data_IF_350472803304
#
_entry.id   IF_350472803304
#
_cell.length_a   1.000
_cell.length_b   1.000
_cell.length_c   1.000
_cell.angle_alpha   90.00
_cell.angle_beta   90.00
_cell.angle_gamma   90.00
#
_symmetry.space_group_name_H-M   'P 1'
#
loop_
_entity.id
_entity.type
_entity.pdbx_description
1 polymer ?
#
# COMPACT_ATOMS: atom_id res chain seq x y z
N UNK A 1 -5.83 4.81 26.99
CA UNK A 1 -6.96 6.31 26.45
C UNK A 1 -7.81 4.64 25.40
N UNK A 2 -9.22 4.72 25.40
CA UNK A 2 -9.86 3.97 24.57
C UNK A 2 -9.18 4.32 22.98
N UNK A 3 -9.88 3.57 21.96
CA UNK A 3 -9.32 3.81 20.70
C UNK A 3 -10.42 5.21 20.26
N UNK A 4 -12.31 5.34 20.92
CA UNK A 4 -12.93 6.63 20.57
C UNK A 4 -12.03 8.01 21.53
N UNK A 5 -11.53 7.64 22.80
CA UNK A 5 -10.42 8.90 22.44
C UNK A 5 -9.53 9.80 22.05
N UNK A 6 -9.24 8.72 21.72
CA UNK A 6 -8.06 8.96 20.73
C UNK A 6 -8.47 9.36 19.19
N UNK A 7 -10.12 8.94 18.70
CA UNK A 7 -10.54 9.54 17.55
C UNK A 7 -10.89 10.68 18.04
N UNK A 8 -11.38 11.10 18.56
CA UNK A 8 -12.25 12.38 19.85
C UNK A 8 -10.73 13.27 19.49
N UNK A 9 -9.84 12.97 19.80
CA UNK A 9 -8.60 14.19 19.99
C UNK A 9 -7.90 14.11 18.50
N UNK A 10 -7.77 13.15 17.67
CA UNK A 10 -7.88 13.70 16.61
C UNK A 10 -8.18 14.02 15.25
N UNK A 11 -9.82 14.30 15.80
CA UNK A 11 -10.77 15.11 15.53
C UNK A 11 -10.34 16.71 15.68
N UNK A 12 -10.22 17.21 17.06
CA UNK A 12 -10.00 18.48 17.49
C UNK A 12 -8.99 18.65 16.83
N UNK A 13 -7.80 17.85 16.30
CA UNK A 13 -6.59 18.25 15.95
C UNK A 13 -6.95 18.53 14.31
N UNK A 14 -7.61 17.63 13.71
CA UNK A 14 -8.22 18.15 12.47
C UNK A 14 -8.96 19.70 12.35
N UNK A 15 -9.19 20.04 13.26
CA UNK A 15 -10.42 21.13 13.24
C UNK A 15 -9.25 22.43 13.19
N UNK A 16 -8.31 21.90 14.87
CA UNK A 16 -6.87 23.03 14.75
C UNK A 16 -5.81 23.33 13.38
N UNK A 17 -5.77 22.49 12.54
CA UNK A 17 -5.47 22.40 11.60
C UNK A 17 -6.14 23.38 10.29
N UNK A 18 -7.48 23.06 10.33
CA UNK A 18 -8.68 23.64 9.34
C UNK A 18 -8.38 24.92 9.76
N UNK A 19 -8.57 25.33 11.03
CA UNK A 19 -8.20 27.03 11.63
C UNK A 19 -7.12 27.55 11.02
N UNK A 20 -5.69 26.67 10.67
CA UNK A 20 -4.72 27.45 10.59
C UNK A 20 -4.55 27.68 9.42
N UNK A 21 -5.68 27.48 8.63
CA UNK A 21 -5.99 27.41 7.25
C UNK A 21 -5.03 26.69 6.13
N UNK A 22 -5.13 25.18 6.75
CA UNK A 22 -4.58 24.29 5.52
C UNK A 22 -5.23 23.51 5.46
N UNK A 23 -5.17 22.70 4.16
CA UNK A 23 -6.19 21.54 3.96
C UNK A 23 -5.58 20.27 4.10
N UNK A 24 -6.48 19.65 4.82
CA UNK A 24 -5.84 17.86 5.40
C UNK A 24 -6.02 17.08 4.14
N UNK A 25 -6.29 17.35 3.83
CA UNK A 25 -6.19 16.54 2.03
C UNK A 25 -6.13 16.92 0.99
N UNK A 26 -4.97 17.70 0.33
CA UNK A 26 -4.67 18.11 -0.68
C UNK A 26 -4.71 17.40 -2.13
N UNK A 27 -5.01 17.72 -2.98
CA UNK A 27 -5.02 16.91 -4.30
C UNK A 27 -4.27 16.29 -4.92
N UNK A 28 -3.26 17.48 -4.51
CA UNK A 28 -1.54 16.69 -5.47
C UNK A 28 -0.69 17.53 -4.64
N UNK A 29 0.40 16.75 -4.43
CA UNK A 29 1.85 16.88 -4.05
C UNK A 29 2.56 16.18 -4.86
N UNK A 30 3.90 16.81 -5.44
CA UNK A 30 4.46 16.57 -6.36
C UNK A 30 5.68 16.10 -5.45
N UNK A 31 6.28 14.67 -6.05
CA UNK A 31 7.39 13.59 -5.71
C UNK A 31 8.58 13.59 -6.65
N UNK A 32 9.57 13.67 -6.31
CA UNK A 32 11.20 13.30 -7.25
C UNK A 32 12.05 12.49 -6.21
N UNK A 33 11.72 11.82 -5.69
CA UNK A 33 12.69 11.25 -4.72
C UNK A 33 11.44 10.02 -3.48
N UNK A 34 12.38 8.83 -3.19
CA UNK A 34 11.96 7.61 -3.04
C UNK A 34 12.69 6.80 -1.80
N UNK A 35 11.93 6.66 -0.47
CA UNK A 35 12.84 6.70 0.77
C UNK A 35 14.24 5.97 0.55
N UNK A 36 14.09 4.73 -0.06
CA UNK A 36 15.06 3.70 0.09
C UNK A 36 16.21 4.08 -1.42
N UNK A 37 15.51 4.71 -2.14
CA UNK A 37 16.64 5.24 -3.62
C UNK A 37 17.56 6.17 -2.64
N UNK A 38 16.76 7.54 -2.05
CA UNK A 38 17.26 8.65 -1.49
C UNK A 38 18.59 8.09 -0.60
N UNK A 39 18.06 7.08 0.73
CA UNK A 39 19.33 6.18 1.45
C UNK A 39 20.12 5.64 0.70
N UNK A 40 20.26 4.84 -0.37
CA UNK A 40 21.57 3.94 -0.66
C UNK A 40 22.04 5.18 -1.25
N UNK A 41 21.58 6.45 -2.28
CA UNK A 41 21.96 7.31 -3.10
C UNK A 41 23.30 8.33 -2.19
N UNK A 42 22.39 8.95 -0.96
CA UNK A 42 23.29 9.57 0.15
C UNK A 42 24.13 8.74 1.35
N UNK A 43 23.64 7.29 1.29
CA UNK A 43 24.64 6.43 2.25
C UNK A 43 25.96 7.13 2.48
N UNK A 44 26.97 7.49 1.79
CA UNK A 44 28.15 7.92 1.64
C UNK A 44 28.41 9.18 2.18
N UNK A 45 27.41 9.89 2.11
CA UNK A 45 27.75 11.65 2.68
C UNK A 45 28.17 11.84 3.84
N UNK A 46 29.18 12.79 4.19
CA UNK A 46 29.76 12.78 5.34
C UNK A 46 28.79 13.67 6.18
N UNK A 47 29.51 13.23 7.77
CA UNK A 47 28.06 14.29 8.83
C UNK A 47 28.27 15.43 8.50
N UNK A 48 27.09 16.29 8.15
CA UNK A 48 26.52 17.62 8.54
C UNK A 48 26.62 17.74 7.05
N UNK A 49 27.28 17.04 6.00
CA UNK A 49 27.08 17.74 4.70
C UNK A 49 26.00 17.32 4.41
N UNK A 50 24.97 18.44 3.28
CA UNK A 50 23.98 18.74 2.66
C UNK A 50 24.12 18.19 1.45
N UNK A 51 23.53 17.52 0.83
CA UNK A 51 22.71 17.34 -0.84
C UNK A 51 22.69 19.27 -1.22
N UNK A 52 23.03 19.82 -2.32
CA UNK A 52 22.43 20.91 -3.03
C UNK A 52 21.04 20.94 -4.02
N UNK A 53 20.47 19.26 -4.06
CA UNK A 53 19.63 19.16 -4.36
C UNK A 53 18.29 19.07 -3.68
N UNK A 54 17.32 19.33 -4.31
CA UNK A 54 15.79 19.58 -3.07
C UNK A 54 15.17 18.45 -3.23
N UNK A 55 14.80 17.66 -2.49
CA UNK A 55 13.58 16.34 -2.72
C UNK A 55 12.34 16.28 -2.01
N UNK A 56 11.40 15.54 -2.90
CA UNK A 56 9.88 16.12 -2.01
C UNK A 56 9.52 14.59 -1.90
N UNK A 57 9.53 14.32 -0.79
CA UNK A 57 8.95 12.52 -0.04
C UNK A 57 7.72 12.96 0.28
N UNK A 58 6.89 11.83 0.06
CA UNK A 58 5.61 11.67 0.35
C UNK A 58 5.57 10.40 1.57
N UNK A 59 4.89 10.29 2.24
CA UNK A 59 5.10 9.12 3.15
C UNK A 59 3.97 8.85 4.42
N UNK A 60 3.88 8.02 5.27
CA UNK A 60 2.90 7.94 6.15
C UNK A 60 4.18 7.95 7.38
N UNK A 61 3.63 9.04 8.53
CA UNK A 61 4.55 9.06 9.75
C UNK A 61 4.39 7.90 10.55
N UNK A 62 5.89 7.33 10.64
CA UNK A 62 6.31 6.26 11.79
C UNK A 62 6.37 6.39 12.73
N UNK A 63 7.23 7.61 13.03
CA UNK A 63 7.36 8.53 14.29
C UNK A 63 7.59 9.97 14.37
N UNK A 64 7.48 10.31 15.50
CA UNK A 64 7.44 11.62 15.40
C UNK A 64 8.49 12.21 16.88
N UNK A 65 9.11 13.07 16.39
CA UNK A 65 9.88 13.19 18.22
C UNK A 65 9.74 14.63 18.40
N UNK A 66 9.44 15.90 19.22
CA UNK A 66 9.07 17.06 18.91
C UNK A 66 9.90 17.55 20.51
N UNK A 67 11.28 17.82 20.01
CA UNK A 67 12.20 18.72 21.25
C UNK A 67 12.35 20.03 21.00
N UNK A 68 11.36 20.91 21.23
CA UNK A 68 11.31 22.08 21.56
C UNK A 68 11.61 23.16 20.27
N UNK A 69 13.07 23.60 19.75
CA UNK A 69 13.35 24.00 19.08
C UNK A 69 14.05 23.30 17.90
N UNK A 70 13.62 21.79 17.89
CA UNK A 70 13.84 20.89 16.84
C UNK A 70 13.12 19.82 16.70
N UNK A 71 12.61 19.00 15.97
CA UNK A 71 12.27 17.66 15.81
C UNK A 71 12.41 16.56 14.50
N UNK A 72 11.93 15.40 14.96
CA UNK A 72 12.92 14.52 14.04
C UNK A 72 11.62 13.85 13.88
N UNK A 73 11.19 12.81 13.12
CA UNK A 73 10.44 11.68 12.38
C UNK A 73 10.75 10.46 11.32
N UNK A 74 10.21 9.70 11.29
CA UNK A 74 10.74 8.70 10.01
C UNK A 74 8.98 8.66 9.39
N UNK A 75 9.62 8.69 7.93
CA UNK A 75 8.02 8.33 6.98
C UNK A 75 8.52 7.47 6.16
N UNK A 76 7.35 6.99 6.04
CA UNK A 76 7.38 5.41 5.45
C UNK A 76 6.93 5.80 3.93
N UNK A 77 7.23 5.43 2.88
CA UNK A 77 6.90 4.97 1.79
C UNK A 77 6.58 3.54 0.98
N UNK A 78 6.58 3.61 -0.09
CA UNK A 78 6.52 2.31 -0.89
C UNK A 78 7.74 1.61 -0.78
N UNK A 79 8.90 2.27 -1.30
CA UNK A 79 10.32 1.81 -0.83
C UNK A 79 11.06 1.19 0.41
N UNK A 80 10.37 2.11 1.21
CA UNK A 80 10.97 2.56 2.32
C UNK A 80 10.94 3.67 3.13
N UNK A 81 11.68 3.57 4.71
CA UNK A 81 11.58 4.85 5.46
C UNK A 81 12.84 5.19 5.45
N UNK A 82 12.60 6.76 5.64
CA UNK A 82 13.78 7.68 5.88
C UNK A 82 13.19 8.72 7.27
N UNK A 83 14.00 9.05 7.47
CA UNK A 83 14.10 10.08 8.81
C UNK A 83 13.93 11.70 7.68
N UNK A 84 12.84 12.07 8.53
CA UNK A 84 12.83 13.51 8.25
C UNK A 84 13.32 14.49 9.81
N UNK A 85 13.94 16.24 9.62
CA UNK A 85 14.13 16.81 10.76
C UNK A 85 13.66 18.15 10.26
N UNK A 86 13.34 18.51 11.00
CA UNK A 86 12.57 20.01 11.11
C UNK A 86 13.03 21.20 12.16
N UNK A 87 13.88 22.55 11.97
CA UNK A 87 14.00 23.72 12.73
C UNK A 87 12.96 24.52 12.98
N UNK A 88 12.66 24.91 14.35
CA UNK A 88 11.62 25.61 14.13
C UNK A 88 11.22 27.05 13.75
N UNK A 89 12.65 27.31 13.09
CA UNK A 89 13.17 28.50 12.54
C UNK A 89 12.55 28.39 10.71
N UNK A 90 12.52 27.18 10.55
CA UNK A 90 12.00 27.11 9.00
C UNK A 90 10.47 27.72 8.77
N UNK A 91 10.02 27.98 9.72
CA UNK A 91 8.45 28.74 9.47
C UNK A 91 7.36 28.01 10.92
N UNK A 92 7.29 29.33 11.40
CA UNK A 92 6.14 29.50 12.25
C UNK A 92 5.08 28.53 12.07
N UNK A 93 4.12 28.31 10.88
CA UNK A 93 2.90 27.97 10.76
C UNK A 93 3.21 26.75 10.55
N UNK A 94 4.88 25.98 10.41
CA UNK A 94 4.63 24.63 9.67
C UNK A 94 5.11 24.01 11.21
N UNK A 95 5.42 24.46 11.88
CA UNK A 95 6.22 24.08 13.33
C UNK A 95 4.95 23.50 13.97
N UNK A 96 3.67 24.57 13.99
CA UNK A 96 2.71 24.62 14.32
C UNK A 96 2.09 23.24 13.68
N UNK A 97 1.83 22.89 12.67
CA UNK A 97 1.50 21.94 11.84
C UNK A 97 1.63 20.54 12.31
N UNK A 98 3.31 20.51 12.64
CA UNK A 98 4.12 19.47 13.08
C UNK A 98 3.73 18.95 14.59
N UNK A 99 2.95 20.28 15.35
CA UNK A 99 3.02 19.84 16.67
C UNK A 99 1.21 18.89 16.84
N UNK A 100 0.77 19.47 15.58
CA UNK A 100 -1.04 18.43 15.27
C UNK A 100 -0.83 17.10 15.00
N UNK A 101 0.41 16.60 14.30
CA UNK A 101 0.12 15.81 14.02
C UNK A 101 0.56 14.16 14.40
N UNK A 102 0.07 13.18 14.00
CA UNK A 102 0.33 11.77 14.57
C UNK A 102 0.86 10.83 13.89
N UNK A 103 1.23 9.58 14.65
CA UNK A 103 1.40 8.63 13.78
C UNK A 103 0.53 8.18 12.89
N UNK A 104 0.64 8.04 12.03
CA UNK A 104 -0.33 7.15 10.92
C UNK A 104 -0.34 8.16 9.81
N UNK A 105 -0.55 9.70 9.90
CA UNK A 105 -0.53 10.66 9.43
C UNK A 105 0.29 10.51 8.17
N UNK A 106 -0.54 10.97 7.03
CA UNK A 106 0.35 10.81 5.46
C UNK A 106 0.95 12.40 4.98
N UNK A 107 2.26 12.38 5.30
CA UNK A 107 3.05 13.84 5.26
C UNK A 107 3.82 14.01 3.74
N UNK A 108 3.98 15.24 3.06
CA UNK A 108 4.95 15.29 2.13
C UNK A 108 6.20 15.91 2.81
N UNK A 109 7.38 15.93 2.74
CA UNK A 109 8.69 16.77 3.43
C UNK A 109 9.39 16.98 2.45
N UNK A 110 10.10 18.56 2.08
CA UNK A 110 10.44 19.14 0.67
C UNK A 110 12.26 19.50 1.65
N UNK A 111 12.70 18.89 1.44
CA UNK A 111 14.32 20.16 1.74
C UNK A 111 15.73 19.10 1.22
N UNK A 112 16.63 19.34 1.22
CA UNK A 112 18.13 19.13 1.04
C UNK A 112 18.41 17.62 1.86
N UNK A 113 18.91 16.39 1.30
CA UNK A 113 19.59 15.35 2.25
C UNK A 113 20.79 15.57 3.06
N UNK A 114 20.80 15.40 4.02
CA UNK A 114 21.96 15.33 5.27
C UNK A 114 21.94 14.27 6.15
N UNK A 115 22.68 14.26 6.61
CA UNK A 115 23.04 12.90 7.08
C UNK A 115 23.72 13.41 8.97
N UNK A 116 22.92 13.01 9.90
CA UNK A 116 22.90 13.85 11.24
C UNK A 116 23.86 13.07 12.08
N UNK A 117 24.25 13.57 12.84
CA UNK A 117 25.53 13.10 14.18
C UNK A 117 25.68 11.56 14.38
N UNK A 118 24.24 11.05 14.27
CA UNK A 118 23.70 9.24 14.41
C UNK A 118 24.31 8.35 13.01
N UNK A 119 24.58 9.00 11.92
CA UNK A 119 25.11 8.32 10.78
C UNK A 119 23.53 8.57 9.31
N UNK A 120 22.37 8.76 10.28
CA UNK A 120 21.36 8.43 9.41
C UNK A 120 21.02 9.34 8.59
N UNK A 121 20.65 9.35 7.33
CA UNK A 121 20.04 10.08 5.70
C UNK A 121 18.72 10.67 6.36
N UNK A 122 18.75 11.88 6.42
CA UNK A 122 17.44 12.73 7.18
C UNK A 122 17.49 13.78 5.61
N UNK A 123 16.32 13.93 5.75
CA UNK A 123 15.38 14.65 5.06
C UNK A 123 15.73 16.32 5.73
N UNK A 124 16.27 17.65 5.81
CA UNK A 124 16.32 18.56 6.60
C UNK A 124 15.00 19.47 5.81
N UNK A 125 13.75 19.07 6.38
CA UNK A 125 12.60 19.72 5.37
C UNK A 125 12.35 21.47 6.19
N UNK A 126 12.31 22.03 4.39
CA UNK A 126 12.34 23.30 4.87
C UNK A 126 10.55 23.80 4.49
N UNK A 127 10.15 22.58 3.69
CA UNK A 127 8.47 22.67 3.48
C UNK A 127 7.98 21.13 4.09
N UNK A 128 6.71 21.32 5.05
CA UNK A 128 5.97 20.26 5.55
C UNK A 128 4.76 20.45 4.97
N UNK A 129 3.78 19.19 4.24
CA UNK A 129 2.74 19.40 3.94
C UNK A 129 1.60 18.19 4.49
N UNK A 130 0.96 18.46 4.89
CA UNK A 130 -0.32 17.46 5.23
C UNK A 130 -0.47 16.92 4.30
N UNK A 131 -1.06 15.59 3.62
CA UNK A 131 -1.47 15.12 2.73
C UNK A 131 -2.40 14.07 3.18
N UNK A 132 -2.49 13.49 4.30
CA UNK A 132 -4.18 12.89 4.76
C UNK A 132 -3.58 13.01 6.36
N UNK A 133 -4.52 13.37 6.75
CA UNK A 133 -5.05 13.24 8.39
C UNK A 133 -5.72 11.83 8.91
N UNK A 134 -5.07 11.27 9.42
CA UNK A 134 -5.04 9.79 9.98
C UNK A 134 -5.96 9.90 10.99
N UNK A 135 -7.53 9.39 11.04
CA UNK A 135 -8.83 10.03 12.33
C UNK A 135 -8.31 8.42 13.26
N UNK A 136 -7.96 7.36 12.86
CA UNK A 136 -7.99 5.78 13.43
C UNK A 136 -6.19 6.08 14.10
N UNK A 137 -6.15 5.29 14.90
CA UNK A 137 -4.42 5.11 15.54
C UNK A 137 -4.39 4.09 15.01
N UNK A 138 -2.80 3.95 14.70
CA UNK A 138 -2.16 2.31 14.09
C UNK A 138 -2.12 1.40 15.39
N UNK A 139 -2.24 0.79 15.40
CA UNK A 139 -2.15 -0.36 16.58
C UNK A 139 -0.78 -0.17 16.98
N UNK A 140 -0.67 -0.92 17.95
CA UNK A 140 0.81 -1.04 18.95
C UNK A 140 2.01 -1.20 18.24
N UNK A 141 2.76 -0.69 18.06
CA UNK A 141 4.44 -0.76 17.11
C UNK A 141 5.23 -2.53 17.17
N UNK A 142 5.33 -2.59 18.87
CA UNK A 142 5.64 -3.61 19.15
C UNK A 142 6.26 -4.84 18.68
N UNK A 143 4.63 -5.61 18.48
CA UNK A 143 4.57 -6.35 17.99
C UNK A 143 3.96 -6.61 16.71
N UNK A 144 3.62 -6.04 15.61
CA UNK A 144 3.45 -5.94 14.70
C UNK A 144 1.50 -6.29 14.70
N UNK A 145 0.85 -6.51 13.70
CA UNK A 145 -0.40 -7.22 13.90
C UNK A 145 -0.10 -8.46 13.78
N UNK A 146 -0.74 -9.18 15.34
CA UNK A 146 0.06 -10.20 15.11
C UNK A 146 -1.62 -11.70 14.70
N UNK A 147 -2.41 -11.47 15.61
CA UNK A 147 -3.70 -11.85 14.91
C UNK A 147 -4.23 -12.04 13.51
N UNK A 148 -4.71 -13.44 13.16
CA UNK A 148 -4.71 -13.65 11.69
C UNK A 148 -5.89 -12.86 11.75
N UNK A 149 -6.98 -12.82 12.08
CA UNK A 149 -8.49 -12.58 11.77
C UNK A 149 -8.93 -11.45 11.11
N UNK A 150 -8.09 -10.23 12.17
CA UNK A 150 -7.71 -9.03 11.96
C UNK A 150 -6.93 -8.54 10.93
N UNK A 151 -5.70 -9.08 10.92
CA UNK A 151 -4.58 -9.10 9.62
C UNK A 151 -5.61 -9.24 7.98
N UNK A 152 -6.70 -10.52 8.50
CA UNK A 152 -7.10 -10.97 6.75
C UNK A 152 -8.18 -9.93 6.97
N UNK A 153 -8.81 -9.29 7.52
CA UNK A 153 -10.28 -8.16 7.96
C UNK A 153 -9.75 -7.19 7.63
N UNK A 154 -8.49 -6.66 7.87
CA UNK A 154 -8.23 -5.41 8.04
C UNK A 154 -6.53 -5.29 7.11
N UNK A 155 -6.62 -5.65 5.88
CA UNK A 155 -5.45 -6.12 5.36
C UNK A 155 -4.95 -4.70 5.06
N UNK A 156 -5.16 -3.84 4.92
CA UNK A 156 -4.77 -2.14 5.05
C UNK A 156 -3.70 -1.87 6.32
N UNK A 157 -4.04 -2.33 7.62
CA UNK A 157 -3.07 -2.12 8.12
C UNK A 157 -2.14 -3.33 8.70
N UNK A 158 -2.48 -4.57 8.44
CA UNK A 158 -1.70 -5.42 8.30
C UNK A 158 -0.25 -4.99 6.68
N UNK A 159 -0.45 -4.61 5.39
CA UNK A 159 0.25 -4.03 4.97
C UNK A 159 0.90 -2.80 5.68
N UNK A 160 0.33 -2.17 6.74
CA UNK A 160 1.00 -0.91 7.01
C UNK A 160 2.09 -1.77 8.21
N UNK A 161 1.75 -2.92 9.16
CA UNK A 161 2.56 -3.00 10.07
C UNK A 161 3.28 -4.01 9.75
N UNK A 162 3.45 -4.76 8.80
CA UNK A 162 4.12 -5.77 8.39
C UNK A 162 4.00 -6.08 7.10
N UNK A 163 5.98 -5.46 6.58
CA UNK A 163 6.70 -5.14 5.68
C UNK A 163 6.65 -6.09 5.07
N UNK A 164 7.02 -7.60 5.47
CA UNK A 164 6.61 -9.05 4.83
C UNK A 164 5.43 -9.44 3.81
N UNK A 165 4.38 -8.77 4.81
CA UNK A 165 3.36 -9.27 4.09
C UNK A 165 3.19 -8.54 2.33
N UNK A 166 3.62 -6.83 2.34
CA UNK A 166 3.65 -6.23 1.15
C UNK A 166 4.67 -7.12 0.28
N UNK A 167 5.94 -7.74 0.84
CA UNK A 167 6.79 -8.40 -0.17
C UNK A 167 6.40 -9.43 -0.96
N UNK A 168 4.98 -10.25 -0.11
CA UNK A 168 4.51 -11.44 -0.56
C UNK A 168 3.45 -11.31 -1.75
N UNK A 169 2.96 -9.95 -1.63
CA UNK A 169 2.40 -9.33 -2.71
C UNK A 169 3.19 -8.70 -3.83
N UNK A 170 4.38 -8.60 -3.50
CA UNK A 170 5.30 -8.00 -5.02
C UNK A 170 5.47 -9.27 -5.69
N UNK A 171 6.13 -10.39 -4.62
CA UNK A 171 6.33 -11.35 -5.36
C UNK A 171 5.22 -12.73 -6.00
N UNK A 172 4.30 -12.18 -5.65
CA UNK A 172 2.95 -12.79 -6.10
C UNK A 172 2.91 -12.33 -7.39
N UNK A 173 2.94 -10.90 -7.82
CA UNK A 173 2.96 -10.17 -8.86
C UNK A 173 4.03 -10.90 -10.04
N UNK A 174 5.37 -10.39 -9.16
CA UNK A 174 6.46 -10.91 -10.22
C UNK A 174 6.11 -12.73 -10.73
N UNK A 175 5.66 -13.44 -9.90
CA UNK A 175 5.33 -14.55 -10.44
C UNK A 175 4.53 -15.03 -11.55
N UNK A 176 3.25 -14.26 -11.57
CA UNK A 176 2.14 -13.98 -12.65
C UNK A 176 2.89 -13.41 -13.68
N UNK A 177 3.67 -12.40 -13.54
CA UNK A 177 4.39 -12.01 -14.73
C UNK A 177 5.47 -12.53 -15.32
N UNK A 178 6.11 -13.47 -14.90
CA UNK A 178 7.09 -14.75 -15.05
C UNK A 178 6.06 -15.58 -15.58
N UNK A 179 5.36 -15.98 -15.40
CA UNK A 179 4.49 -17.74 -16.04
C UNK A 179 3.86 -16.66 -17.49
N UNK A 180 3.26 -15.26 -17.56
CA UNK A 180 3.03 -14.50 -18.64
C UNK A 180 4.06 -14.81 -19.87
N UNK A 181 5.46 -13.81 -19.40
CA UNK A 181 6.32 -13.76 -20.10
C UNK A 181 6.93 -15.18 -20.98
N UNK A 182 6.74 -15.85 -19.80
CA UNK A 182 7.55 -17.69 -20.14
C UNK A 182 6.58 -17.91 -20.88
N UNK A 183 5.31 -17.75 -21.00
CA UNK A 183 4.37 -18.25 -22.25
C UNK A 183 3.69 -17.81 -23.39
N UNK A 184 4.16 -16.06 -23.21
CA UNK A 184 4.52 -15.61 -24.00
C UNK A 184 5.82 -15.81 -25.36
N UNK A 185 6.65 -15.97 -24.29
CA UNK A 185 7.82 -15.98 -25.44
C UNK A 185 7.64 -17.54 -26.47
N UNK A 186 7.23 -18.38 -25.42
CA UNK A 186 6.87 -19.80 -26.38
C UNK A 186 5.57 -19.72 -27.36
N UNK A 187 5.06 -18.36 -27.62
CA UNK A 187 4.23 -18.50 -28.48
C UNK A 187 2.72 -18.51 -28.03
N UNK A 188 2.14 -18.85 -26.63
CA UNK A 188 0.70 -18.83 -26.25
C UNK A 188 0.08 -17.69 -26.20
N UNK A 189 -1.52 -17.66 -26.65
CA UNK A 189 -1.98 -16.67 -26.62
C UNK A 189 -3.15 -16.14 -25.32
N UNK A 190 -3.13 -15.31 -24.35
CA UNK A 190 -3.54 -15.09 -23.41
C UNK A 190 -5.06 -14.75 -23.70
N UNK A 191 -5.63 -15.71 -23.35
CA UNK A 191 -7.33 -15.09 -23.58
C UNK A 191 -8.15 -15.31 -22.23
N UNK A 192 -9.45 -14.73 -22.48
CA UNK A 192 -10.55 -14.86 -21.67
C UNK A 192 -11.64 -15.55 -21.54
N UNK A 193 -12.11 -15.90 -20.89
CA UNK A 193 -13.24 -17.34 -20.89
C UNK A 193 -14.38 -16.73 -20.33
N UNK A 194 -15.59 -17.26 -20.20
CA UNK A 194 -16.48 -16.87 -19.34
C UNK A 194 -16.24 -17.04 -18.21
N UNK A 195 -16.39 -16.64 -17.20
CA UNK A 195 -17.11 -16.96 -15.53
C UNK A 195 -17.89 -17.17 -14.97
N UNK A 196 -19.22 -16.40 -15.62
CA UNK A 196 -20.81 -17.13 -15.23
C UNK A 196 -21.29 -18.01 -17.00
N UNK A 197 -21.48 -19.34 -16.26
CA UNK A 197 -21.54 -20.52 -17.00
C UNK A 197 -22.39 -20.74 -16.50
N UNK A 198 -23.40 -21.29 -18.23
CA UNK A 198 -24.73 -21.95 -18.20
C UNK A 198 -24.86 -23.51 -17.69
N UNK A 199 -23.33 -23.70 -18.01
CA UNK A 199 -23.22 -25.62 -17.43
C UNK A 199 -21.34 -25.58 -16.97
N UNK A 200 -21.24 -25.90 -15.75
CA UNK A 200 -20.35 -25.69 -15.15
C UNK A 200 -19.26 -27.24 -15.65
N UNK A 201 -17.88 -27.40 -15.30
CA UNK A 201 -17.02 -28.43 -15.60
C UNK A 201 -15.40 -28.01 -15.73
N UNK A 202 -15.24 -29.13 -15.99
CA UNK A 202 -13.55 -29.33 -16.15
C UNK A 202 -12.57 -29.14 -14.83
N UNK A 203 -13.41 -29.39 -13.69
CA UNK A 203 -12.79 -29.57 -12.39
C UNK A 203 -13.94 -30.47 -11.74
N UNK A 204 -13.56 -31.12 -10.34
CA UNK A 204 -14.73 -31.79 -9.79
C UNK A 204 -14.78 -31.11 -7.99
N UNK A 205 -15.91 -30.19 -8.34
CA UNK A 205 -15.73 -29.10 -7.58
C UNK A 205 -17.32 -28.55 -7.31
N UNK A 206 -17.77 -28.31 -6.41
CA UNK A 206 -19.33 -27.61 -5.83
C UNK A 206 -19.55 -26.18 -6.58
N UNK A 207 -20.13 -25.84 -7.74
CA UNK A 207 -19.97 -24.43 -8.13
C UNK A 207 -21.07 -23.12 -7.23
N UNK A 208 -20.80 -22.00 -7.19
CA UNK A 208 -21.23 -21.28 -6.77
C UNK A 208 -22.50 -20.98 -8.17
N UNK A 209 -23.89 -20.67 -7.24
CA UNK A 209 -25.13 -20.59 -8.18
C UNK A 209 -25.76 -19.30 -8.11
N UNK A 210 -25.66 -18.71 -9.68
CA UNK A 210 -26.23 -17.35 -9.42
C UNK A 210 -27.41 -17.24 -10.51
N UNK A 211 -28.39 -16.28 -10.28
CA UNK A 211 -29.11 -16.04 -11.25
C UNK A 211 -29.65 -14.32 -11.82
N UNK A 212 -29.60 -15.07 -13.45
CA UNK A 212 -29.60 -14.02 -14.77
C UNK A 212 -30.87 -13.22 -14.75
N UNK A 213 -31.42 -12.17 -14.51
CA UNK A 213 -32.62 -11.69 -14.44
C UNK A 213 -33.06 -11.80 -15.95
N UNK A 214 -32.36 -11.31 -16.93
CA UNK A 214 -32.43 -10.83 -18.15
C UNK A 214 -33.00 -11.89 -19.27
N UNK A 215 -32.42 -13.59 -18.63
CA UNK A 215 -32.80 -14.17 -19.35
C UNK A 215 -33.46 -15.32 -18.34
N UNK A 216 -34.12 -15.19 -17.23
CA UNK A 216 -34.71 -15.87 -16.14
C UNK A 216 -34.07 -17.10 -16.00
N UNK A 217 -32.88 -16.98 -15.66
CA UNK A 217 -32.12 -18.58 -15.85
C UNK A 217 -31.45 -18.28 -14.81
N UNK A 218 -30.94 -19.70 -14.00
CA UNK A 218 -29.55 -19.68 -13.28
C UNK A 218 -28.05 -19.96 -13.84
N UNK A 219 -27.17 -19.72 -13.13
CA UNK A 219 -25.49 -19.67 -14.16
C UNK A 219 -24.80 -20.21 -12.85
N UNK A 220 -23.87 -20.07 -13.16
CA UNK A 220 -22.45 -21.10 -12.40
C UNK A 220 -21.29 -20.16 -12.75
N UNK A 221 -20.70 -19.74 -11.38
CA UNK A 221 -19.31 -19.14 -11.60
C UNK A 221 -18.06 -20.48 -11.76
N UNK A 222 -17.29 -19.68 -13.12
CA UNK A 222 -16.33 -21.32 -13.53
C UNK A 222 -15.74 -21.76 -11.75
N UNK A 223 -15.46 -23.51 -12.34
CA UNK A 223 -14.84 -24.05 -11.08
C UNK A 223 -13.46 -24.27 -12.46
N UNK A 224 -13.38 -24.12 -13.44
CA UNK A 224 -12.40 -23.87 -14.01
C UNK A 224 -12.30 -23.88 -15.55
N UNK A 225 -11.34 -23.25 -16.34
CA UNK A 225 -11.55 -22.64 -17.60
C UNK A 225 -11.21 -23.57 -18.96
N UNK A 226 -11.02 -25.10 -18.42
CA UNK A 226 -10.68 -25.77 -19.24
C UNK A 226 -11.04 -26.26 -20.60
N UNK A 227 -12.91 -26.16 -20.76
CA UNK A 227 -13.54 -26.59 -21.54
C UNK A 227 -13.90 -25.52 -22.39
N UNK A 228 -13.97 -24.34 -21.71
CA UNK A 228 -13.62 -22.90 -23.01
C UNK A 228 -12.03 -22.71 -24.02
N UNK A 229 -11.11 -23.47 -23.40
CA UNK A 229 -9.53 -23.24 -23.60
C UNK A 229 -9.86 -24.02 -25.14
N UNK A 230 -10.37 -25.85 -24.48
CA UNK A 230 -10.46 -26.70 -25.42
C UNK A 230 -11.08 -26.42 -27.03
N UNK A 231 -12.20 -25.58 -26.40
CA UNK A 231 -13.41 -25.30 -27.79
C UNK A 231 -12.12 -23.71 -28.15
N UNK A 232 -11.36 -23.37 -27.82
CA UNK A 232 -10.23 -22.65 -28.78
C UNK A 232 -9.41 -23.31 -29.69
N UNK A 233 -8.80 -24.47 -29.14
CA UNK A 233 -8.07 -25.22 -30.01
C UNK A 233 -8.94 -25.97 -30.64
N UNK A 234 -10.11 -26.79 -30.83
CA UNK A 234 -10.49 -26.85 -31.72
C UNK A 234 -11.36 -25.88 -32.28
N UNK A 235 -11.52 -24.91 -32.40
CA UNK A 235 -11.21 -23.44 -33.17
C UNK A 235 -10.56 -22.87 -34.01
N UNK A 236 -8.56 -23.27 -34.30
CA UNK A 236 -7.44 -23.11 -34.86
C UNK A 236 -6.61 -22.94 -33.67
N UNK A 237 -6.86 -22.33 -32.58
CA UNK A 237 -5.85 -22.32 -31.60
C UNK A 237 -5.16 -22.99 -31.42
N UNK A 238 -3.77 -22.67 -31.50
CA UNK A 238 -2.67 -23.93 -31.35
C UNK A 238 -1.90 -24.22 -29.84
N UNK A 239 -1.88 -22.83 -29.17
CA UNK A 239 -1.06 -22.57 -28.10
C UNK A 239 -2.12 -21.48 -27.09
N UNK A 240 -3.21 -21.49 -26.37
CA UNK A 240 -3.51 -20.78 -24.92
C UNK A 240 -3.34 -20.76 -23.72
N UNK A 241 -3.61 -20.09 -22.89
CA UNK A 241 -3.87 -19.86 -21.70
C UNK A 241 -4.36 -19.35 -21.07
N UNK A 242 -5.09 -18.73 -19.69
CA UNK A 242 -5.36 -17.73 -19.13
C UNK A 242 -5.06 -17.58 -17.40
N UNK A 243 -5.09 -16.21 -16.95
CA UNK A 243 -4.86 -16.51 -15.53
C UNK A 243 -6.11 -15.45 -15.18
N UNK A 244 -6.63 -16.69 -14.98
CA UNK A 244 -8.21 -16.20 -13.86
C UNK A 244 -8.04 -16.87 -12.63
N UNK A 245 -9.72 -16.12 -12.12
CA UNK A 245 -10.23 -16.56 -10.73
C UNK A 245 -10.92 -17.55 -11.01
N UNK A 246 -10.73 -18.90 -10.52
CA UNK A 246 -11.88 -19.82 -10.18
C UNK A 246 -12.87 -19.73 -9.10
N UNK A 247 -13.99 -20.36 -8.72
CA UNK A 247 -14.81 -19.98 -7.48
C UNK A 247 -15.50 -21.41 -6.89
N UNK A 248 -14.87 -21.91 -5.93
CA UNK A 248 -15.36 -22.90 -5.39
C UNK A 248 -16.13 -22.78 -4.13
N UNK A 249 -17.52 -23.75 -4.27
CA UNK A 249 -18.86 -23.42 -3.11
C UNK A 249 -17.92 -24.14 -2.03
N UNK A 250 -17.25 -24.44 -1.46
CA UNK A 250 -16.83 -25.49 -0.64
C UNK A 250 -16.00 -24.93 0.80
N UNK A 251 -15.23 -25.92 1.75
CA UNK A 251 -15.02 -25.36 2.92
C UNK A 251 -13.86 -24.07 2.45
N UNK A 252 -13.18 -23.55 3.81
CA UNK A 252 -12.00 -22.72 3.64
C UNK A 252 -11.27 -23.14 4.82
N UNK A 253 -9.81 -23.18 4.56
CA UNK A 253 -8.47 -23.89 5.00
C UNK A 253 -7.40 -23.22 4.82
N UNK A 254 -6.33 -22.86 5.17
CA UNK A 254 -4.70 -22.64 4.87
C UNK A 254 -4.41 -22.78 3.68
N UNK A 255 -5.24 -23.67 2.40
CA UNK A 255 -5.27 -23.61 1.40
C UNK A 255 -6.19 -23.66 0.41
N UNK A 256 -7.65 -23.55 1.40
CA UNK A 256 -8.81 -23.51 0.51
C UNK A 256 -9.13 -22.24 0.52
N UNK A 257 -9.61 -21.31 -0.86
CA UNK A 257 -9.91 -20.27 -0.62
C UNK A 257 -11.27 -20.31 -1.32
N UNK A 258 -12.40 -19.82 -1.32
CA UNK A 258 -13.18 -20.00 -2.22
C UNK A 258 -13.09 -19.29 -3.60
N UNK A 259 -12.18 -17.83 -3.41
CA UNK A 259 -11.91 -17.99 -5.02
C UNK A 259 -10.19 -17.37 -5.07
N UNK A 260 -10.00 -18.34 -6.30
CA UNK A 260 -8.41 -18.31 -6.04
C UNK A 260 -7.89 -17.94 -7.48
#
# INVERSE_FOLDING_TARGET
MTEEALIKERLKKLEAIRKLGINPYPYKFPVNGKAAELKKEYERLKEGEKSEEIYSVAGRVMSLRIMGGASFGHIEDFSGRIQFYIKKDEGKKQYKLLGLLDIGDIIGVEGPIFKTKTGEVTIWTKKLTLLAKGLRPLPEKWHGLKDPEIRYRQRYLDLIMNRDVKERFVKRTQIINAVREFLNLQGFHEVETPILQTAYGGAAAEPFITHLNALDMDLFLSISPELYLKRLLIGGYEKVYTICKNFRNEGIDRTHNPEF
#
